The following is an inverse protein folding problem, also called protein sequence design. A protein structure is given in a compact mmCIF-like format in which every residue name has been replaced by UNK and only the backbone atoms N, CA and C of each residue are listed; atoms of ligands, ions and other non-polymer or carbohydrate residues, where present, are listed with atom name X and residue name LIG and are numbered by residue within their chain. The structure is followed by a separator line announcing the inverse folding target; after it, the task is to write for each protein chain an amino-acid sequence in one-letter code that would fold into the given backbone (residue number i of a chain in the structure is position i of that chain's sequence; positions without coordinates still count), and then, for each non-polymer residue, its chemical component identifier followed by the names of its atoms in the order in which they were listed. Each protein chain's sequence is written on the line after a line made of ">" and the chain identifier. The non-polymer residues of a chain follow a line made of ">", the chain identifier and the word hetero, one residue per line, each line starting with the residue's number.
data_IF_940051853122
#
_entry.id   IF_940051853122
#
_cell.length_a   1.000
_cell.length_b   1.000
_cell.length_c   1.000
_cell.angle_alpha   90.00
_cell.angle_beta   90.00
_cell.angle_gamma   90.00
#
_symmetry.space_group_name_H-M   'P 1'
#
loop_
_entity.id
_entity.type
_entity.pdbx_description
1 polymer ?
#
# COMPACT_ATOMS: atom_id res chain seq x y z
N UNK A 1 -39.10 -12.57 0.62
CA UNK A 1 -37.84 -12.12 -0.27
C UNK A 1 -37.12 -13.29 0.12
N UNK A 2 -36.12 -13.89 -1.00
CA UNK A 2 -34.82 -14.11 -0.59
C UNK A 2 -33.91 -13.17 -1.36
N UNK A 3 -32.65 -12.92 -1.25
CA UNK A 3 -32.11 -12.24 -2.03
C UNK A 3 -30.66 -12.87 -2.73
N UNK A 4 -30.63 -12.32 -3.72
CA UNK A 4 -29.63 -13.03 -4.94
C UNK A 4 -28.87 -11.74 -5.08
N UNK A 5 -27.34 -12.22 -5.21
CA UNK A 5 -26.04 -10.95 -5.20
C UNK A 5 -25.99 -10.60 -6.29
N UNK A 6 -26.40 -11.37 -7.20
CA UNK A 6 -25.98 -10.83 -8.48
C UNK A 6 -27.00 -9.98 -9.35
N UNK A 7 -28.07 -9.43 -8.38
CA UNK A 7 -28.91 -8.46 -8.75
C UNK A 7 -28.30 -7.34 -8.37
N UNK A 8 -27.07 -7.17 -7.79
CA UNK A 8 -26.70 -5.95 -7.55
C UNK A 8 -25.17 -5.66 -8.50
N UNK A 9 -25.56 -4.56 -9.17
CA UNK A 9 -24.42 -4.43 -9.97
C UNK A 9 -23.78 -3.03 -9.97
N UNK A 10 -24.18 -2.07 -8.90
CA UNK A 10 -23.53 -0.79 -8.03
C UNK A 10 -23.54 -0.42 -6.71
N UNK A 11 -23.20 0.23 -6.05
CA UNK A 11 -22.88 0.24 -4.52
C UNK A 11 -24.52 0.60 -4.46
N UNK A 12 -25.15 1.72 -4.77
CA UNK A 12 -26.70 1.61 -3.85
C UNK A 12 -27.54 0.65 -4.24
N UNK A 13 -27.32 -0.28 -5.35
CA UNK A 13 -28.07 -1.37 -4.83
C UNK A 13 -27.51 -2.70 -4.06
N UNK A 14 -26.52 -2.30 -3.48
CA UNK A 14 -26.05 -3.29 -2.27
C UNK A 14 -26.73 -2.60 -1.35
N UNK A 15 -26.70 -1.30 -1.27
CA UNK A 15 -27.36 -0.32 0.19
C UNK A 15 -29.03 -0.54 -0.28
N UNK A 16 -29.77 -0.65 -0.99
CA UNK A 16 -30.68 -0.48 -1.36
C UNK A 16 -31.52 -2.07 -1.23
N UNK A 17 -31.48 -2.83 -2.02
CA UNK A 17 -31.75 -4.37 -1.84
C UNK A 17 -31.18 -5.17 -1.18
N UNK A 18 -29.85 -5.36 -0.77
CA UNK A 18 -29.45 -5.82 0.20
C UNK A 18 -29.83 -5.57 1.78
N UNK A 19 -29.14 -4.63 2.09
CA UNK A 19 -28.98 -4.17 3.38
C UNK A 19 -30.54 -3.28 3.62
N UNK A 20 -30.82 -2.49 2.94
CA UNK A 20 -32.48 -1.83 3.23
C UNK A 20 -33.87 -2.48 3.46
N UNK A 21 -33.51 -3.17 2.13
CA UNK A 21 -34.97 -4.51 1.43
C UNK A 21 -34.72 -5.80 2.65
N UNK A 22 -33.57 -6.22 2.54
CA UNK A 22 -33.32 -8.01 3.17
C UNK A 22 -32.92 -7.93 4.37
N UNK A 23 -31.35 -7.37 4.67
CA UNK A 23 -30.94 -7.69 5.97
C UNK A 23 -31.52 -6.97 7.21
N UNK A 24 -32.31 -5.70 6.61
CA UNK A 24 -32.09 -4.94 8.73
C UNK A 24 -33.58 -4.99 8.71
N UNK A 25 -34.78 -5.42 7.88
CA UNK A 25 -35.66 -5.63 8.55
C UNK A 25 -35.56 -7.22 8.65
N UNK A 26 -34.88 -8.15 8.75
CA UNK A 26 -34.68 -9.57 8.82
C UNK A 26 -33.97 -9.71 9.97
N UNK A 27 -33.15 -8.61 10.35
CA UNK A 27 -32.62 -8.33 11.72
C UNK A 27 -33.25 -7.76 12.90
N UNK A 28 -34.22 -7.53 12.79
CA UNK A 28 -35.38 -6.99 13.44
C UNK A 28 -35.48 -4.96 13.60
N UNK A 29 -34.27 -4.14 12.80
CA UNK A 29 -34.51 -3.05 12.25
C UNK A 29 -35.67 -2.43 11.71
N UNK A 30 -36.15 -1.47 12.30
CA UNK A 30 -37.30 -0.56 11.84
C UNK A 30 -36.63 0.35 10.70
N UNK A 31 -37.24 1.40 9.54
CA UNK A 31 -36.95 2.48 9.82
C UNK A 31 -36.72 3.72 10.38
N UNK A 32 -37.00 3.57 11.41
CA UNK A 32 -36.99 4.75 12.50
C UNK A 32 -35.40 4.36 13.60
N UNK A 33 -35.01 3.06 12.89
CA UNK A 33 -33.85 2.35 14.07
C UNK A 33 -32.34 2.97 13.01
N UNK A 34 -32.14 3.22 12.34
CA UNK A 34 -31.42 3.86 10.83
C UNK A 34 -31.25 5.06 10.14
N UNK A 35 -30.00 5.56 10.20
CA UNK A 35 -29.57 6.86 9.48
C UNK A 35 -28.88 5.97 7.92
N UNK A 36 -29.17 6.92 7.24
CA UNK A 36 -27.94 6.86 5.92
C UNK A 36 -27.51 7.97 5.60
N UNK A 37 -25.80 7.65 5.15
CA UNK A 37 -24.91 8.83 4.98
C UNK A 37 -25.08 9.89 5.74
N UNK A 38 -24.75 9.43 7.18
CA UNK A 38 -24.59 10.13 8.62
C UNK A 38 -23.15 10.64 8.72
N UNK A 39 -23.47 11.92 8.83
CA UNK A 39 -22.08 12.77 9.00
C UNK A 39 -21.71 12.95 9.82
N UNK A 40 -20.91 12.10 10.48
CA UNK A 40 -20.34 12.82 12.06
C UNK A 40 -19.00 12.96 11.79
N UNK A 41 -18.89 14.52 12.88
CA UNK A 41 -17.65 14.96 12.41
C UNK A 41 -17.18 15.22 10.78
N UNK A 42 -15.85 14.79 10.81
CA UNK A 42 -15.29 14.89 9.17
C UNK A 42 -15.80 13.19 9.13
N UNK A 43 -16.41 12.33 9.20
CA UNK A 43 -16.68 10.52 8.21
C UNK A 43 -17.93 10.53 7.95
N UNK A 44 -18.03 10.40 6.48
CA UNK A 44 -19.32 9.88 5.87
C UNK A 44 -19.77 8.59 5.91
N UNK A 45 -20.30 7.65 7.18
CA UNK A 45 -21.12 6.60 7.45
C UNK A 45 -22.11 6.17 6.29
N UNK A 46 -22.45 4.98 5.60
CA UNK A 46 -23.10 5.01 4.66
C UNK A 46 -24.27 4.03 5.46
N UNK A 47 -24.45 3.32 6.81
CA UNK A 47 -25.39 3.58 7.91
C UNK A 47 -24.90 3.73 8.54
N UNK A 48 -25.44 4.81 9.79
CA UNK A 48 -26.02 4.29 11.50
C UNK A 48 -27.19 3.33 12.04
N UNK A 49 -27.10 1.99 12.30
CA UNK A 49 -28.02 1.64 12.78
C UNK A 49 -27.67 1.48 14.18
N UNK A 50 -28.69 1.64 15.33
CA UNK A 50 -29.32 1.83 16.81
C UNK A 50 -29.95 0.66 17.19
N UNK A 51 -29.95 0.03 18.06
CA UNK A 51 -31.20 -0.86 18.44
C UNK A 51 -32.37 -0.17 19.26
N UNK A 52 -32.15 1.18 19.79
CA UNK A 52 -33.34 2.13 19.68
C UNK A 52 -33.49 2.79 18.54
N UNK A 53 -35.03 3.05 18.61
CA UNK A 53 -35.51 4.24 17.60
C UNK A 53 -35.32 5.55 17.60
N UNK A 54 -34.62 6.05 16.71
CA UNK A 54 -34.43 7.40 16.66
C UNK A 54 -35.64 8.64 16.77
N UNK A 55 -36.81 8.34 16.83
CA UNK A 55 -37.81 8.90 16.86
C UNK A 55 -38.26 8.98 18.14
N UNK A 56 -38.02 8.96 19.54
CA UNK A 56 -38.51 8.88 20.65
C UNK A 56 -37.49 10.04 21.48
N UNK A 57 -36.98 10.98 20.67
CA UNK A 57 -35.96 12.43 21.52
C UNK A 57 -35.10 11.73 22.55
N UNK A 58 -34.20 10.66 22.37
CA UNK A 58 -33.74 9.98 23.17
C UNK A 58 -32.49 9.96 22.12
N UNK A 59 -30.97 10.69 22.63
CA UNK A 59 -29.90 10.05 21.89
C UNK A 59 -29.42 9.01 21.65
N UNK A 60 -29.44 8.37 20.43
CA UNK A 60 -28.83 7.11 20.27
C UNK A 60 -27.75 6.63 21.30
N UNK A 61 -28.02 5.70 21.73
CA UNK A 61 -27.09 4.40 22.68
C UNK A 61 -25.73 3.83 21.55
N UNK A 62 -24.54 4.89 21.34
CA UNK A 62 -23.68 4.08 20.46
C UNK A 62 -23.05 2.75 21.01
N UNK A 63 -23.01 2.21 21.91
CA UNK A 63 -22.51 1.25 22.96
C UNK A 63 -23.73 0.21 22.14
N UNK A 64 -24.89 0.46 21.70
CA UNK A 64 -25.60 -0.80 21.15
C UNK A 64 -26.09 -0.25 19.64
N UNK A 65 -25.27 0.43 18.85
CA UNK A 65 -25.26 0.54 17.42
C UNK A 65 -24.80 -0.16 16.77
N UNK A 66 -24.80 0.17 15.72
CA UNK A 66 -23.66 -0.68 14.54
C UNK A 66 -23.38 0.28 13.02
N UNK A 67 -22.21 0.09 12.97
CA UNK A 67 -22.04 1.00 11.21
C UNK A 67 -22.23 -0.02 10.06
N UNK A 68 -22.67 0.11 9.80
CA UNK A 68 -23.01 -1.03 8.50
C UNK A 68 -22.31 -0.43 6.77
N UNK A 69 -21.37 -0.52 6.29
CA UNK A 69 -20.63 -0.37 5.21
C UNK A 69 -20.49 -0.63 3.79
N UNK A 70 -21.23 -0.32 3.05
CA UNK A 70 -21.54 -0.98 1.64
C UNK A 70 -20.08 -0.52 0.38
N UNK A 71 -20.21 -0.79 -0.14
CA UNK A 71 -18.94 -1.21 -1.39
C UNK A 71 -19.89 -1.36 -2.68
N UNK A 72 -18.97 -1.18 -3.81
CA UNK A 72 -19.53 -1.99 -5.25
C UNK A 72 -19.25 -3.29 -5.18
N UNK A 73 -19.99 -3.94 -5.58
CA UNK A 73 -20.18 -5.41 -6.11
C UNK A 73 -18.54 -6.17 -6.71
N UNK A 74 -17.79 -4.78 -7.23
CA UNK A 74 -16.45 -5.23 -7.93
C UNK A 74 -15.41 -5.26 -7.10
N UNK A 75 -15.74 -4.43 -5.65
CA UNK A 75 -14.14 -4.11 -4.89
C UNK A 75 -14.19 -5.35 -3.74
N UNK A 76 -12.86 -5.21 -3.67
CA UNK A 76 -12.00 -6.14 -2.49
C UNK A 76 -12.54 -5.57 -1.23
N UNK A 77 -13.59 -6.10 -0.24
CA UNK A 77 -13.50 -5.75 0.93
C UNK A 77 -12.50 -5.43 2.05
N UNK A 78 -11.45 -6.10 2.10
CA UNK A 78 -10.07 -6.57 2.32
C UNK A 78 -9.66 -5.13 2.43
N UNK A 79 -9.53 -3.77 1.41
CA UNK A 79 -9.22 -2.58 1.00
C UNK A 79 -10.17 -1.66 2.06
N UNK A 80 -11.24 -1.99 2.94
CA UNK A 80 -12.37 -1.22 3.94
C UNK A 80 -12.16 -2.03 4.93
N UNK A 81 -11.75 -2.53 5.57
CA UNK A 81 -11.29 -2.68 6.71
C UNK A 81 -10.93 -2.04 7.78
N UNK A 82 -9.65 -1.34 7.32
CA UNK A 82 -8.91 -0.52 7.86
C UNK A 82 -10.30 1.00 8.20
N UNK A 83 -10.77 1.25 7.30
CA UNK A 83 -11.40 2.33 6.64
C UNK A 83 -12.58 2.35 7.81
N UNK A 84 -13.42 1.19 8.24
CA UNK A 84 -14.32 0.18 9.45
C UNK A 84 -13.75 0.27 10.28
N UNK A 85 -12.46 0.38 10.71
CA UNK A 85 -11.66 -0.14 12.04
C UNK A 85 -12.13 1.40 12.21
N UNK A 86 -11.64 2.40 11.68
CA UNK A 86 -10.94 4.02 11.77
C UNK A 86 -12.70 4.56 11.95
N UNK A 87 -13.88 4.10 11.65
CA UNK A 87 -15.34 4.44 11.49
C UNK A 87 -15.86 3.67 13.12
N UNK A 88 -15.33 2.38 13.35
CA UNK A 88 -15.92 2.41 14.79
C UNK A 88 -15.12 2.53 15.66
N UNK A 89 -14.45 2.90 15.55
CA UNK A 89 -13.40 3.81 16.64
C UNK A 89 -13.64 4.89 16.68
N UNK A 90 -13.86 5.79 15.80
CA UNK A 90 -13.75 7.58 15.92
C UNK A 90 -15.40 7.89 16.64
N UNK A 91 -16.25 6.96 15.69
CA UNK A 91 -17.57 7.04 16.17
C UNK A 91 -17.78 6.39 18.15
N UNK A 92 -16.93 5.49 18.18
CA UNK A 92 -17.42 4.93 19.73
C UNK A 92 -18.49 3.83 19.25
N UNK A 93 -18.53 3.35 17.86
CA UNK A 93 -19.53 1.95 18.11
C UNK A 93 -19.19 0.26 17.93
N UNK A 94 -19.68 -0.63 18.48
CA UNK A 94 -18.59 -1.62 19.07
C UNK A 94 -18.68 -2.62 17.76
N UNK A 95 -19.69 -2.46 16.48
CA UNK A 95 -19.91 -3.69 16.04
C UNK A 95 -20.32 -3.31 14.07
N UNK A 96 -19.12 -3.50 13.24
CA UNK A 96 -19.42 -2.90 11.91
C UNK A 96 -19.88 -4.30 11.09
N UNK A 97 -20.31 -4.02 10.35
CA UNK A 97 -20.81 -4.93 9.01
C UNK A 97 -20.22 -4.19 7.92
N UNK A 98 -19.54 -5.05 6.68
CA UNK A 98 -18.69 -4.68 5.39
C UNK A 98 -19.26 -5.82 4.56
N UNK A 99 -19.73 -4.91 3.72
CA UNK A 99 -20.27 -5.73 2.17
C UNK A 99 -20.23 -5.33 1.06
N UNK A 100 -20.07 -5.80 0.15
CA UNK A 100 -20.45 -6.05 -1.73
C UNK A 100 -21.25 -6.84 -2.14
N UNK A 101 -22.08 -7.05 -1.57
CA UNK A 101 -23.62 -7.87 -2.20
C UNK A 101 -23.05 -9.46 -2.23
N UNK A 102 -21.64 -9.16 -2.63
CA UNK A 102 -21.43 -10.87 -3.07
C UNK A 102 -20.46 -11.41 -1.39
N UNK A 103 -20.31 -10.57 -0.57
CA UNK A 103 -19.58 -11.20 0.36
C UNK A 103 -20.15 -10.32 1.86
N UNK A 104 -20.40 -10.87 2.95
CA UNK A 104 -20.76 -9.97 3.87
C UNK A 104 -19.85 -10.47 5.06
N UNK A 105 -19.22 -9.42 5.83
CA UNK A 105 -18.46 -9.51 6.85
C UNK A 105 -18.73 -9.01 7.97
N UNK A 106 -18.89 -9.45 9.33
CA UNK A 106 -19.05 -8.77 10.29
C UNK A 106 -17.95 -8.59 11.70
N UNK A 107 -17.53 -7.71 11.70
CA UNK A 107 -16.76 -7.19 12.78
C UNK A 107 -16.90 -6.76 14.21
N UNK A 108 -17.03 -7.44 15.30
CA UNK A 108 -16.43 -6.29 16.36
C UNK A 108 -15.10 -5.43 16.81
N UNK A 109 -15.55 -4.69 17.61
CA UNK A 109 -14.27 -3.48 18.12
C UNK A 109 -14.02 -3.44 19.05
N UNK A 110 -12.77 -4.20 20.02
CA UNK A 110 -12.74 -3.16 21.12
C UNK A 110 -11.59 -1.87 21.01
N UNK A 111 -10.82 -2.06 22.16
CA UNK A 111 -10.33 -0.60 22.19
C UNK A 111 -9.20 -0.57 21.51
N UNK A 112 -8.57 -1.52 20.52
CA UNK A 112 -7.42 -1.30 19.66
C UNK A 112 -7.49 -2.33 18.58
N UNK A 113 -8.33 -2.76 18.25
CA UNK A 113 -8.73 -3.92 16.82
C UNK A 113 -9.99 -4.08 16.46
N UNK A 114 -10.77 -4.11 15.02
CA UNK A 114 -11.80 -4.89 14.87
C UNK A 114 -11.44 -6.36 14.95
N UNK A 115 -12.21 -7.69 14.97
CA UNK A 115 -11.78 -9.11 15.00
C UNK A 115 -13.14 -9.28 14.11
N UNK A 116 -13.16 -10.13 13.00
CA UNK A 116 -13.72 -10.96 11.89
C UNK A 116 -14.29 -11.89 12.64
N UNK A 117 -15.82 -12.06 13.42
CA UNK A 117 -16.46 -12.53 13.70
C UNK A 117 -17.18 -13.68 12.88
N UNK A 118 -17.04 -13.11 11.72
CA UNK A 118 -18.11 -13.37 10.71
C UNK A 118 -18.15 -13.36 9.44
N UNK A 119 -18.45 -14.35 8.41
CA UNK A 119 -17.73 -14.34 7.07
C UNK A 119 -18.92 -15.52 6.28
N UNK A 120 -19.43 -14.55 5.43
CA UNK A 120 -20.28 -15.26 4.52
C UNK A 120 -20.16 -14.92 3.04
N UNK A 121 -20.83 -15.84 1.78
CA UNK A 121 -20.95 -15.29 0.60
C UNK A 121 -22.42 -14.76 0.77
N UNK A 122 -22.73 -13.87 -0.22
CA UNK A 122 -24.18 -13.45 -0.06
C UNK A 122 -25.07 -14.26 -0.81
N UNK A 123 -24.52 -15.25 -1.50
CA UNK A 123 -25.66 -16.75 -1.89
C UNK A 123 -26.07 -17.36 -0.24
N UNK A 124 -25.19 -17.02 0.45
CA UNK A 124 -25.45 -18.45 2.13
C UNK A 124 -26.31 -17.34 3.08
N UNK A 125 -26.46 -16.38 2.91
CA UNK A 125 -26.57 -15.44 3.67
C UNK A 125 -28.09 -15.72 4.74
N UNK A 126 -29.14 -15.95 3.69
CA UNK A 126 -30.24 -16.50 3.98
C UNK A 126 -30.21 -17.79 4.61
N UNK A 127 -29.07 -18.73 4.28
CA UNK A 127 -28.50 -19.96 5.62
C UNK A 127 -28.10 -19.50 6.65
N UNK A 128 -27.36 -18.25 7.08
CA UNK A 128 -26.64 -17.71 8.26
C UNK A 128 -27.01 -16.66 8.46
N UNK A 129 -28.74 -16.03 8.48
CA UNK A 129 -29.44 -15.02 8.72
C UNK A 129 -29.55 -15.37 10.34
N UNK A 130 -29.90 -16.70 11.15
CA UNK A 130 -30.15 -16.70 12.40
C UNK A 130 -28.64 -16.32 13.23
N UNK A 131 -27.50 -16.81 11.99
CA UNK A 131 -26.30 -16.60 13.54
C UNK A 131 -26.30 -14.99 13.57
N UNK A 132 -26.21 -14.53 12.03
CA UNK A 132 -25.93 -12.70 11.99
C UNK A 132 -27.15 -12.43 13.29
N UNK A 133 -28.47 -12.56 13.33
CA UNK A 133 -29.60 -11.96 14.22
C UNK A 133 -29.15 -12.60 15.78
N UNK A 134 -28.52 -13.56 15.78
CA UNK A 134 -27.84 -14.06 17.15
C UNK A 134 -26.82 -13.21 17.65
N UNK A 135 -25.74 -12.47 16.56
CA UNK A 135 -24.57 -11.80 16.59
C UNK A 135 -24.92 -10.14 16.92
N UNK A 136 -25.83 -9.88 16.07
CA UNK A 136 -26.38 -8.84 16.31
C UNK A 136 -28.18 -8.22 15.72
N UNK A 137 -28.89 -9.10 16.11
CA UNK A 137 -30.17 -8.57 15.69
C UNK A 137 -30.56 -7.41 16.56
N UNK A 138 -32.14 -7.27 16.89
CA UNK A 138 -32.30 -5.64 17.68
C UNK A 138 -32.02 -5.71 19.14
N UNK A 139 -32.82 -6.96 19.03
CA UNK A 139 -33.10 -7.87 20.45
C UNK A 139 -31.24 -8.33 21.29
N UNK A 140 -30.58 -8.55 20.48
CA UNK A 140 -29.38 -9.37 21.23
C UNK A 140 -28.76 -8.29 21.86
N UNK A 141 -28.34 -7.20 20.72
CA UNK A 141 -27.70 -5.23 20.85
C UNK A 141 -28.63 -5.17 22.38
N UNK A 142 -29.99 -5.31 22.43
CA UNK A 142 -30.72 -4.29 23.82
C UNK A 142 -30.20 -5.55 24.77
N UNK A 143 -29.83 -6.88 24.87
CA UNK A 143 -29.97 -7.77 25.87
C UNK A 143 -27.98 -7.59 26.42
N UNK A 144 -27.28 -6.73 25.63
CA UNK A 144 -25.72 -6.75 26.42
C UNK A 144 -24.83 -8.12 25.91
N UNK A 145 -25.12 -9.09 25.27
CA UNK A 145 -23.94 -10.23 24.83
C UNK A 145 -22.77 -9.51 24.13
N UNK A 146 -21.44 -9.42 24.84
CA UNK A 146 -20.46 -9.88 24.44
C UNK A 146 -20.01 -10.57 23.15
N UNK A 147 -19.45 -10.47 22.16
CA UNK A 147 -19.19 -12.16 21.95
C UNK A 147 -17.90 -12.83 22.60
N UNK A 148 -17.97 -14.49 22.34
CA UNK A 148 -16.79 -15.21 22.93
C UNK A 148 -15.70 -14.90 21.77
N UNK A 149 -14.98 -14.51 21.97
CA UNK A 149 -13.39 -13.94 20.62
C UNK A 149 -12.61 -15.16 20.96
N UNK A 150 -12.33 -16.10 20.06
CA UNK A 150 -11.09 -17.05 20.23
C UNK A 150 -10.18 -16.45 19.13
N UNK A 151 -9.19 -16.03 19.75
CA UNK A 151 -8.00 -15.32 18.52
C UNK A 151 -7.28 -15.98 17.80
N UNK A 152 -7.71 -16.23 16.45
CA UNK A 152 -6.92 -17.22 15.51
C UNK A 152 -5.92 -16.00 15.01
N UNK A 153 -4.66 -16.15 16.04
CA UNK A 153 -2.93 -15.56 14.86
C UNK A 153 -2.34 -16.76 15.15
N UNK A 154 -2.33 -17.47 13.98
CA UNK A 154 -0.66 -17.47 13.71
C UNK A 154 0.18 -16.80 13.32
N UNK A 155 1.39 -16.32 14.02
CA UNK A 155 2.05 -15.36 13.98
C UNK A 155 2.59 -14.76 12.36
N UNK A 156 2.07 -13.95 11.80
CA UNK A 156 2.35 -13.21 10.16
C UNK A 156 3.82 -12.58 10.27
N UNK A 157 4.67 -12.97 9.96
CA UNK A 157 6.00 -12.13 9.58
C UNK A 157 5.76 -10.89 9.54
N UNK A 158 6.30 -9.54 10.34
CA UNK A 158 6.33 -8.47 10.12
C UNK A 158 6.17 -7.81 8.95
N UNK A 159 5.89 -7.12 8.11
CA UNK A 159 5.88 -5.90 7.13
C UNK A 159 7.62 -5.20 7.21
N UNK A 160 8.14 -5.57 6.35
CA UNK A 160 9.58 -4.99 6.12
C UNK A 160 9.25 -3.29 4.85
N UNK A 161 9.69 -2.50 5.29
CA UNK A 161 9.67 -1.71 4.69
C UNK A 161 11.26 -1.21 4.10
N UNK A 162 11.39 -0.71 2.89
CA UNK A 162 12.58 -0.57 2.23
C UNK A 162 12.59 0.48 1.53
N UNK A 163 13.33 1.82 1.79
CA UNK A 163 13.77 3.09 0.93
C UNK A 163 14.51 2.57 -0.40
N UNK A 164 14.72 2.75 -1.75
CA UNK A 164 15.84 2.98 -2.47
C UNK A 164 16.25 4.69 -2.61
N UNK A 165 17.23 4.81 -1.96
CA UNK A 165 17.22 6.29 -2.10
C UNK A 165 18.72 6.70 -2.70
N UNK A 166 19.25 7.84 -3.24
CA UNK A 166 20.41 8.26 -3.30
C UNK A 166 20.58 9.71 -4.11
N UNK A 167 21.31 10.56 -3.34
CA UNK A 167 21.04 11.84 -3.51
C UNK A 167 21.52 12.49 -5.24
N UNK A 168 22.23 11.19 -6.19
CA UNK A 168 22.28 10.96 -7.61
C UNK A 168 21.84 10.70 -8.32
N UNK A 169 20.97 11.79 -8.97
CA UNK A 169 20.20 11.13 -10.33
C UNK A 169 20.36 10.07 -11.25
N UNK A 170 19.79 9.01 -11.70
CA UNK A 170 20.37 8.03 -13.01
C UNK A 170 21.34 6.92 -12.54
N UNK A 171 21.12 7.04 -11.21
CA UNK A 171 22.16 5.77 -10.12
C UNK A 171 21.26 4.16 -11.05
N UNK A 172 19.98 4.27 -10.75
CA UNK A 172 19.03 3.39 -11.48
C UNK A 172 17.93 2.77 -10.18
N UNK A 173 18.08 4.00 -9.26
CA UNK A 173 17.01 4.15 -8.08
C UNK A 173 15.59 3.27 -8.52
N UNK A 174 14.56 3.94 -9.31
CA UNK A 174 13.61 3.56 -10.33
C UNK A 174 13.50 2.04 -10.94
N UNK A 175 14.37 1.75 -11.36
CA UNK A 175 14.59 0.45 -11.89
C UNK A 175 15.08 -0.86 -10.98
N UNK A 176 15.95 -0.49 -10.04
CA UNK A 176 15.83 -1.48 -8.73
C UNK A 176 14.46 -0.95 -7.95
N UNK A 177 14.09 -0.37 -7.64
CA UNK A 177 12.48 -0.23 -6.84
C UNK A 177 11.72 -1.20 -7.34
N UNK A 178 11.28 -0.63 -8.99
CA UNK A 178 9.87 -1.34 -9.75
C UNK A 178 10.75 -3.18 -9.69
N UNK A 179 11.63 -3.27 -10.51
CA UNK A 179 12.41 -4.82 -10.81
C UNK A 179 12.58 -5.45 -9.30
N UNK A 180 12.70 -4.99 -8.12
CA UNK A 180 12.98 -6.13 -6.91
C UNK A 180 11.80 -5.98 -6.34
N UNK A 181 10.36 -5.16 -6.70
CA UNK A 181 8.85 -5.05 -6.27
C UNK A 181 8.53 -6.35 -6.90
N UNK A 182 9.22 -6.71 -8.47
CA UNK A 182 8.32 -7.82 -9.20
C UNK A 182 9.20 -9.30 -8.51
N UNK A 183 10.72 -8.86 -8.29
CA UNK A 183 11.30 -10.31 -7.79
C UNK A 183 10.23 -10.98 -6.45
N UNK A 184 9.89 -9.80 -5.59
CA UNK A 184 9.61 -10.11 -4.42
C UNK A 184 7.88 -10.70 -3.85
N UNK A 185 7.36 -10.10 -5.68
CA UNK A 185 6.12 -10.66 -6.11
C UNK A 185 6.14 -12.36 -6.26
N UNK A 186 6.94 -12.20 -7.25
CA UNK A 186 7.92 -13.74 -8.19
C UNK A 186 7.70 -14.64 -7.13
N UNK A 187 8.47 -14.29 -6.19
CA UNK A 187 8.52 -15.31 -4.53
C UNK A 187 7.47 -15.74 -3.39
N UNK A 188 6.08 -15.02 -4.17
CA UNK A 188 5.01 -14.78 -3.41
C UNK A 188 4.75 -13.91 -2.17
N UNK A 189 5.64 -12.86 -2.19
CA UNK A 189 5.74 -11.97 -1.06
C UNK A 189 3.95 -11.05 -1.85
N UNK A 190 3.43 -10.47 -0.65
CA UNK A 190 2.76 -9.65 -0.88
C UNK A 190 3.35 -8.26 -0.81
N UNK A 191 3.56 -7.31 -1.83
CA UNK A 191 4.51 -6.31 -2.39
C UNK A 191 3.20 -4.89 -2.31
N UNK A 192 3.57 -3.81 -1.87
CA UNK A 192 3.42 -2.47 -2.41
C UNK A 192 4.69 -1.88 -2.51
N UNK A 193 4.49 -1.14 -3.58
CA UNK A 193 5.25 -0.45 -4.13
C UNK A 193 4.85 1.21 -3.98
N UNK A 194 5.57 1.90 -3.66
CA UNK A 194 5.33 3.34 -3.05
C UNK A 194 6.26 4.20 -4.21
N UNK A 195 5.74 5.37 -5.09
CA UNK A 195 6.49 6.10 -6.31
C UNK A 195 6.18 7.97 -5.31
N UNK A 196 7.43 8.05 -4.46
CA UNK A 196 7.33 9.66 -3.91
C UNK A 196 8.36 10.00 -4.64
N UNK A 197 8.18 10.28 -5.92
CA UNK A 197 9.20 11.07 -6.83
C UNK A 197 8.19 11.89 -7.56
N UNK A 198 8.04 12.87 -7.57
CA UNK A 198 7.17 13.94 -9.31
C UNK A 198 7.66 13.85 -10.58
N UNK A 199 8.79 13.35 -10.50
CA UNK A 199 8.54 12.37 -12.18
C UNK A 199 7.92 11.63 -12.38
N UNK A 200 7.37 10.70 -11.26
CA UNK A 200 6.40 9.39 -11.28
C UNK A 200 7.15 8.55 -12.29
N UNK A 201 8.27 8.09 -12.28
CA UNK A 201 9.22 7.44 -13.37
C UNK A 201 9.00 5.44 -12.77
N UNK A 202 8.49 5.37 -11.07
CA UNK A 202 7.99 4.43 -11.10
C UNK A 202 6.91 4.05 -11.19
N UNK A 203 5.80 4.64 -11.41
CA UNK A 203 4.36 4.91 -11.75
C UNK A 203 4.29 4.72 -13.35
N UNK A 204 4.99 5.51 -14.45
CA UNK A 204 5.23 4.81 -15.85
C UNK A 204 5.99 3.65 -15.78
N UNK A 205 6.70 3.52 -15.32
CA UNK A 205 7.60 1.93 -15.09
C UNK A 205 6.69 0.85 -15.39
N UNK A 206 5.48 0.82 -14.17
CA UNK A 206 4.55 -0.43 -14.17
C UNK A 206 3.46 0.06 -15.01
N UNK A 207 2.99 0.83 -15.47
CA UNK A 207 2.35 1.18 -16.62
C UNK A 207 0.88 1.76 -16.25
N UNK A 208 1.14 2.54 -14.94
CA UNK A 208 -0.14 3.26 -14.91
C UNK A 208 -0.43 4.73 -15.16
N UNK A 209 0.87 5.02 -15.70
CA UNK A 209 0.48 6.68 -16.78
C UNK A 209 -0.34 5.91 -18.03
N UNK A 210 -1.26 6.98 -18.35
CA UNK A 210 -1.78 7.10 -19.91
C UNK A 210 -1.54 7.98 -20.37
N UNK A 211 -1.07 8.32 -21.29
CA UNK A 211 -0.75 10.17 -22.15
C UNK A 211 -1.86 10.18 -22.82
N UNK A 212 -2.81 9.51 -23.08
CA UNK A 212 -3.51 9.87 -24.20
C UNK A 212 -4.51 11.04 -24.04
N UNK A 213 -5.31 11.77 -23.05
CA UNK A 213 -6.04 12.48 -22.99
C UNK A 213 -5.48 12.61 -21.18
N UNK A 214 -5.32 14.09 -21.42
CA UNK A 214 -5.75 14.97 -19.80
C UNK A 214 -6.75 14.60 -18.87
N UNK A 215 -7.89 14.62 -19.54
CA UNK A 215 -9.50 13.79 -19.09
C UNK A 215 -8.96 12.52 -18.47
N UNK A 216 -7.80 11.39 -18.55
CA UNK A 216 -7.81 10.50 -18.62
C UNK A 216 -7.12 9.91 -17.36
N UNK A 217 -6.53 11.55 -16.47
CA UNK A 217 -5.64 11.54 -15.73
C UNK A 217 -6.00 11.18 -14.28
N UNK A 218 -6.28 9.80 -14.45
CA UNK A 218 -7.32 9.21 -12.74
C UNK A 218 -6.11 9.83 -11.46
N UNK A 219 -4.65 9.40 -11.85
CA UNK A 219 -3.67 9.58 -11.11
C UNK A 219 -3.45 11.00 -10.31
N UNK A 220 -3.84 11.79 -11.06
CA UNK A 220 -4.11 13.54 -10.35
C UNK A 220 -4.85 13.44 -8.69
N UNK A 221 -6.18 12.73 -8.76
CA UNK A 221 -6.91 12.85 -7.81
C UNK A 221 -6.29 11.80 -6.52
N UNK A 222 -5.70 10.27 -7.20
CA UNK A 222 -5.57 9.52 -6.23
C UNK A 222 -3.56 9.27 -6.29
N UNK A 223 -3.06 9.77 -5.45
CA UNK A 223 -1.92 9.64 -5.31
C UNK A 223 -0.92 9.81 -4.56
N UNK A 224 0.57 9.44 -4.03
CA UNK A 224 0.86 10.01 -2.56
C UNK A 224 0.92 11.07 -2.16
N UNK A 225 0.38 12.55 -2.63
CA UNK A 225 -0.07 13.25 -2.17
C UNK A 225 -1.14 13.26 -1.04
N UNK A 226 -2.28 12.59 -1.66
CA UNK A 226 -3.34 12.07 -1.32
C UNK A 226 -3.22 11.60 0.30
N UNK A 227 -1.81 10.74 0.03
CA UNK A 227 -1.90 10.07 1.17
C UNK A 227 -1.06 11.04 2.42
N UNK A 228 0.01 11.94 1.84
CA UNK A 228 0.37 12.86 2.58
C UNK A 228 0.00 13.93 3.06
N UNK A 229 -1.33 13.68 2.62
CA UNK A 229 -1.90 14.96 2.81
C UNK A 229 -2.66 15.25 4.41
N UNK A 230 -3.33 13.91 5.00
CA UNK A 230 -3.81 13.94 5.82
C UNK A 230 -4.03 12.57 6.62
N UNK A 231 -4.02 12.18 8.11
CA UNK A 231 -3.84 11.18 8.58
C UNK A 231 -5.49 10.57 8.55
N UNK A 232 -6.26 11.26 9.11
CA UNK A 232 -7.66 10.85 8.60
C UNK A 232 -8.42 10.08 7.65
N UNK A 233 -8.12 10.63 6.55
CA UNK A 233 -8.73 10.02 5.57
C UNK A 233 -7.34 9.76 4.27
N UNK A 234 -7.92 8.86 3.14
CA UNK A 234 -7.22 8.55 1.94
C UNK A 234 -6.06 7.39 2.35
N UNK A 235 -6.98 6.29 2.87
CA UNK A 235 -5.65 5.21 3.47
C UNK A 235 -4.70 4.72 2.37
N UNK A 236 -4.05 3.98 2.43
CA UNK A 236 -3.53 2.58 1.67
C UNK A 236 -4.05 2.16 0.06
N UNK A 237 -5.51 1.70 1.03
CA UNK A 237 -6.01 0.79 0.31
C UNK A 237 -7.26 1.56 -0.93
N UNK A 238 -7.22 2.95 -0.33
CA UNK A 238 -8.15 4.05 -1.08
C UNK A 238 -7.78 4.23 -2.21
N UNK A 239 -6.33 4.47 -2.22
CA UNK A 239 -5.04 4.91 -3.31
C UNK A 239 -4.34 3.80 -3.96
N UNK A 240 -4.04 2.92 -3.60
CA UNK A 240 -3.07 1.74 -4.18
C UNK A 240 -4.25 0.99 -5.37
N UNK A 241 -3.70 0.98 -6.12
CA UNK A 241 -3.26 0.54 -7.32
C UNK A 241 -2.72 -0.97 -7.80
N UNK A 242 -3.49 -1.52 -8.62
CA UNK A 242 -2.94 -3.00 -9.39
C UNK A 242 -1.66 -2.37 -10.31
N UNK A 243 -1.00 -2.87 -10.92
CA UNK A 243 -0.04 -2.66 -11.93
C UNK A 243 -0.21 -3.29 -13.15
N UNK A 244 -1.05 -3.32 -13.61
CA UNK A 244 -1.85 -3.59 -14.82
C UNK A 244 -1.02 -4.21 -15.46
N UNK A 245 -0.81 -5.67 -14.99
CA UNK A 245 0.28 -6.72 -16.32
C UNK A 245 1.94 -6.42 -16.22
N UNK A 246 2.40 -5.40 -15.16
CA UNK A 246 3.56 -5.18 -15.43
C UNK A 246 4.26 -6.43 -14.68
N UNK A 247 3.54 -7.23 -13.85
CA UNK A 247 4.40 -8.26 -13.67
C UNK A 247 3.26 -9.38 -13.35
N UNK A 248 3.52 -11.01 -13.92
CA UNK A 248 2.37 -11.92 -13.55
C UNK A 248 1.63 -11.72 -12.23
N UNK A 249 1.99 -11.53 -11.40
CA UNK A 249 1.69 -11.95 -9.80
C UNK A 249 1.57 -10.11 -9.80
N UNK A 250 0.25 -9.49 -9.58
CA UNK A 250 0.21 -8.12 -9.97
C UNK A 250 1.00 -7.37 -7.87
N UNK A 251 1.45 -6.41 -8.34
CA UNK A 251 1.95 -5.78 -6.69
C UNK A 251 0.82 -4.77 -7.20
N UNK A 252 0.48 -4.30 -5.42
CA UNK A 252 -0.05 -2.61 -5.00
C UNK A 252 0.86 -1.86 -5.40
N UNK A 253 0.82 -0.32 -6.40
CA UNK A 253 1.22 0.84 -6.21
C UNK A 253 0.16 2.12 -5.43
N UNK A 254 1.38 2.73 -5.23
CA UNK A 254 0.87 3.85 -4.76
C UNK A 254 0.89 4.91 -5.68
N UNK A 255 1.07 5.58 -7.04
CA UNK A 255 1.41 6.12 -7.81
C UNK A 255 1.22 7.75 -7.52
N UNK A 256 2.90 7.89 -8.33
CA UNK A 256 2.98 9.60 -8.00
C UNK A 256 2.65 10.36 -9.07
N UNK A 257 2.52 11.81 -9.00
CA UNK A 257 2.30 12.44 -10.04
C UNK A 257 3.04 13.86 -9.95
N UNK A 258 3.04 15.12 -11.15
CA UNK A 258 3.85 15.69 -11.16
C UNK A 258 3.36 17.21 -10.59
N UNK A 259 2.30 16.74 -10.00
CA UNK A 259 1.55 18.52 -9.21
C UNK A 259 2.02 17.94 -7.97
N UNK A 260 3.23 16.78 -7.38
CA UNK A 260 4.01 16.98 -6.25
C UNK A 260 4.89 17.82 -5.85
N UNK A 261 5.46 18.85 -6.94
CA UNK A 261 6.01 20.27 -7.42
C UNK A 261 5.71 20.69 -6.58
N UNK A 262 4.06 21.61 -7.16
CA UNK A 262 3.72 22.51 -6.94
C UNK A 262 2.88 22.18 -5.13
N UNK A 263 2.79 21.19 -4.57
CA UNK A 263 2.13 20.60 -3.43
C UNK A 263 2.87 20.52 -2.54
N UNK A 264 4.01 20.09 -2.41
CA UNK A 264 5.19 20.69 -1.36
C UNK A 264 5.05 21.62 -0.82
N UNK A 265 5.27 22.77 -0.96
CA UNK A 265 4.77 23.65 -0.21
C UNK A 265 3.65 24.12 1.67
N UNK A 266 2.38 23.36 0.06
CA UNK A 266 1.23 23.30 1.19
C UNK A 266 1.27 21.92 2.19
N UNK A 267 2.02 20.75 1.93
CA UNK A 267 2.81 20.03 3.01
C UNK A 267 3.33 20.60 3.80
N UNK A 268 4.29 20.90 3.75
CA UNK A 268 5.06 21.56 4.70
C UNK A 268 4.40 22.43 6.11
N UNK A 269 3.51 23.35 4.85
CA UNK A 269 2.86 24.41 5.75
C UNK A 269 1.84 23.93 6.67
N UNK A 270 1.26 23.21 6.18
CA UNK A 270 0.35 21.83 7.13
C UNK A 270 1.23 20.80 7.96
N UNK A 271 2.42 20.85 7.95
CA UNK A 271 3.18 20.41 8.79
C UNK A 271 2.32 18.85 9.30
N UNK A 272 3.96 17.86 10.23
CA UNK A 272 3.77 16.39 9.99
C UNK A 272 3.43 15.48 9.05
N UNK A 273 3.90 16.07 7.70
CA UNK A 273 3.74 15.28 6.78
C UNK A 273 4.91 14.02 6.79
N UNK A 274 6.20 14.18 7.43
CA UNK A 274 7.16 13.68 7.88
C UNK A 274 6.94 12.04 8.10
N UNK A 275 5.73 12.27 9.05
CA UNK A 275 5.69 11.33 9.80
C UNK A 275 3.85 10.24 9.02
N UNK A 276 3.42 10.93 8.63
CA UNK A 276 2.23 10.37 7.87
C UNK A 276 2.51 9.07 6.94
N UNK A 277 3.07 8.49 6.00
CA UNK A 277 3.51 7.91 5.65
C UNK A 277 3.54 6.50 6.65
N UNK A 278 4.64 7.12 7.59
CA UNK A 278 5.17 5.36 8.74
C UNK A 278 3.68 5.20 9.23
N UNK A 279 2.62 6.39 9.62
CA UNK A 279 1.85 6.13 9.99
C UNK A 279 0.67 5.32 9.48
N UNK A 280 0.47 5.73 7.87
CA UNK A 280 -0.19 4.65 7.42
C UNK A 280 -0.03 2.99 6.75
N UNK A 281 1.27 3.44 6.83
CA UNK A 281 2.01 1.65 7.27
C UNK A 281 1.59 1.13 8.05
N UNK A 282 1.77 1.58 9.47
CA UNK A 282 1.57 0.87 10.42
C UNK A 282 -0.30 0.15 10.31
N UNK A 283 -1.19 1.17 9.74
CA UNK A 283 -2.26 0.31 9.27
C UNK A 283 -2.43 -1.25 8.49
N UNK A 284 -1.50 -1.22 7.41
CA UNK A 284 -1.59 -2.13 6.65
C UNK A 284 -0.77 -3.17 6.99
N UNK A 285 0.45 -3.49 7.94
CA UNK A 285 1.03 -4.37 8.26
C UNK A 285 0.67 -5.97 8.13
N UNK A 286 -0.71 -5.67 7.78
CA UNK A 286 -1.30 -7.74 8.01
C UNK A 286 -1.65 -7.53 6.60
N UNK A 287 -1.52 -6.38 5.43
CA UNK A 287 -2.11 -6.70 4.02
C UNK A 287 -0.70 -7.01 3.48
N UNK A 288 0.24 -6.53 3.37
CA UNK A 288 1.98 -6.50 2.99
C UNK A 288 3.05 -7.29 3.78
N UNK A 289 3.67 -7.92 2.67
CA UNK A 289 5.09 -8.73 3.55
C UNK A 289 6.19 -7.83 3.63
N UNK A 290 6.39 -7.09 2.19
CA UNK A 290 7.02 -5.65 1.66
C UNK A 290 6.65 -4.56 1.43
N UNK A 291 7.24 -3.56 1.79
CA UNK A 291 7.04 -1.97 1.20
C UNK A 291 8.56 -2.22 0.56
N UNK A 292 8.13 -1.08 -0.62
CA UNK A 292 9.57 -0.54 -1.19
C UNK A 292 8.94 0.68 -1.64
N UNK A 293 9.93 1.82 -0.91
CA UNK A 293 9.59 3.03 -1.75
C UNK A 293 10.51 3.87 -2.20
N UNK A 294 10.32 4.02 -3.31
CA UNK A 294 11.22 4.68 -4.76
C UNK A 294 11.45 6.39 -4.35
N UNK A 295 12.06 6.57 -3.88
CA UNK A 295 12.58 8.04 -3.40
C UNK A 295 13.33 9.08 -4.20
N UNK A 296 12.70 10.46 -4.45
CA UNK A 296 13.44 11.38 -5.59
C UNK A 296 14.81 11.34 -5.14
N UNK A 297 15.92 11.89 -6.22
CA UNK A 297 17.31 12.40 -5.68
C UNK A 297 17.39 13.57 -4.84
N UNK A 298 16.36 14.31 -4.94
CA UNK A 298 16.15 15.65 -4.32
C UNK A 298 16.44 15.79 -2.52
N UNK A 299 16.98 16.13 -2.13
CA UNK A 299 17.38 16.44 -0.32
C UNK A 299 15.89 17.28 0.14
N UNK A 300 14.64 16.54 -0.09
CA UNK A 300 13.60 17.36 0.01
C UNK A 300 12.43 16.97 0.98
N UNK A 301 11.44 17.60 1.19
CA UNK A 301 10.51 16.73 2.07
C UNK A 301 10.05 15.49 1.52
N UNK A 302 9.61 14.89 0.22
CA UNK A 302 9.72 13.52 0.09
C UNK A 302 10.66 12.45 0.11
N UNK A 303 12.20 13.02 0.09
CA UNK A 303 13.18 12.16 0.61
C UNK A 303 12.98 11.70 1.73
N UNK A 304 12.90 12.87 2.61
CA UNK A 304 12.83 12.54 4.22
C UNK A 304 11.43 12.17 4.54
N UNK A 305 10.14 11.43 3.84
CA UNK A 305 9.34 10.85 4.08
C UNK A 305 9.80 10.14 3.91
N UNK A 306 9.96 9.38 2.84
CA UNK A 306 10.69 7.69 2.60
C UNK A 306 11.58 7.59 3.50
N UNK A 307 12.59 8.17 3.80
CA UNK A 307 13.37 7.61 4.67
C UNK A 307 13.01 7.64 6.35
N UNK A 308 11.79 8.16 6.70
CA UNK A 308 11.38 8.35 7.92
C UNK A 308 10.48 6.80 7.74
N UNK A 309 9.66 6.71 6.83
CA UNK A 309 8.77 5.74 6.73
C UNK A 309 9.53 4.28 6.62
N UNK A 310 10.47 4.14 6.32
CA UNK A 310 11.40 2.94 5.88
C UNK A 310 11.82 2.04 6.76
N UNK A 311 11.98 1.05 7.24
CA UNK A 311 12.99 -0.01 8.13
C UNK A 311 14.06 0.25 7.86
N UNK A 312 14.49 -0.28 6.57
CA UNK A 312 15.51 -0.30 5.59
C UNK A 312 16.15 0.78 4.19
N UNK A 313 17.47 0.72 3.79
CA UNK A 313 17.87 1.57 3.10
C UNK A 313 18.42 0.62 2.03
N UNK A 314 18.05 0.90 0.97
CA UNK A 314 19.54 0.23 -0.39
C UNK A 314 19.91 1.62 -0.60
N UNK A 315 21.39 1.54 -1.38
CA UNK A 315 21.50 2.84 -1.75
C UNK A 315 22.34 2.41 -3.55
N UNK A 316 22.03 2.46 -4.12
CA UNK A 316 22.14 2.29 -5.71
C UNK A 316 23.25 3.18 -5.81
N UNK A 317 24.20 2.24 -6.66
CA UNK A 317 25.60 3.56 -7.26
C UNK A 317 26.18 2.73 -8.34
N UNK A 318 26.40 3.77 -9.64
CA UNK A 318 27.33 3.27 -10.15
C UNK A 318 28.89 2.94 -10.05
N UNK A 319 29.25 2.97 -8.49
CA UNK A 319 30.44 3.04 -7.37
C UNK A 319 31.88 4.12 -8.66
N UNK A 320 30.97 4.55 -9.42
CA UNK A 320 32.65 5.94 -9.85
C UNK A 320 32.67 7.10 -8.64
N UNK A 321 33.56 7.66 -9.03
CA UNK A 321 34.04 8.90 -7.99
C UNK A 321 32.67 9.22 -7.44
N UNK A 322 32.36 10.02 -8.74
CA UNK A 322 31.47 11.51 -8.16
C UNK A 322 30.39 10.80 -7.38
N UNK A 323 29.74 9.87 -7.36
CA UNK A 323 28.49 8.93 -7.13
C UNK A 323 28.42 8.37 -5.47
N UNK A 324 30.28 7.86 -5.48
CA UNK A 324 30.67 7.64 -4.23
C UNK A 324 31.07 8.93 -2.92
N UNK A 325 31.32 10.24 -3.89
CA UNK A 325 31.17 11.87 -3.12
C UNK A 325 30.33 11.36 -2.15
N UNK A 326 28.87 11.33 -2.53
CA UNK A 326 27.97 11.56 -2.06
C UNK A 326 27.19 10.15 -1.17
N UNK A 327 28.36 9.30 -0.95
CA UNK A 327 27.58 8.15 -0.17
C UNK A 327 28.28 9.26 0.86
N UNK A 328 29.23 9.35 1.70
CA UNK A 328 28.92 10.29 2.80
C UNK A 328 27.68 11.07 3.23
N UNK A 329 27.57 12.15 1.94
CA UNK A 329 25.99 13.03 2.35
C UNK A 329 24.74 12.09 2.61
N UNK A 330 24.65 10.54 2.05
CA UNK A 330 23.73 10.02 2.34
C UNK A 330 23.96 9.75 4.08
N UNK A 331 24.89 8.71 4.35
CA UNK A 331 25.36 8.19 5.52
C UNK A 331 25.38 9.98 6.79
N UNK A 332 25.38 11.14 6.53
CA UNK A 332 25.46 11.91 7.35
C UNK A 332 24.09 12.56 7.24
N UNK A 333 23.26 12.87 6.26
CA UNK A 333 21.63 12.42 6.65
C UNK A 333 20.73 11.45 7.04
N UNK A 334 21.34 10.38 7.12
CA UNK A 334 20.37 9.33 7.81
C UNK A 334 20.93 9.40 9.40
N UNK A 335 22.73 9.57 9.94
CA UNK A 335 22.75 9.72 11.08
C UNK A 335 22.23 10.93 11.80
N UNK A 336 22.51 12.03 11.24
CA UNK A 336 22.36 13.43 12.19
C UNK A 336 21.13 14.02 11.82
N UNK A 337 19.88 13.51 10.82
CA UNK A 337 18.74 14.00 10.60
C UNK A 337 17.57 13.18 10.83
N UNK A 338 17.79 11.98 9.79
CA UNK A 338 16.64 10.98 9.85
C UNK A 338 17.14 10.20 10.90
N UNK A 339 18.04 9.18 11.72
CA UNK A 339 17.72 9.12 12.90
C UNK A 339 17.71 9.91 14.06
N UNK A 340 18.14 11.00 14.26
CA UNK A 340 17.67 12.17 15.72
C UNK A 340 15.96 12.25 15.22
N UNK A 341 15.74 12.43 13.88
CA UNK A 341 14.49 12.94 14.02
C UNK A 341 13.36 11.22 14.16
N UNK A 342 13.81 10.49 13.70
CA UNK A 342 12.95 8.88 14.25
C UNK A 342 13.19 8.19 15.56
N UNK A 343 14.33 8.98 16.29
CA UNK A 343 14.27 8.90 17.87
C UNK A 343 13.61 9.59 18.54
N UNK A 344 12.99 10.76 18.28
CA UNK A 344 11.62 11.80 18.60
C UNK A 344 10.75 11.48 18.41
N UNK A 345 10.38 10.32 17.19
CA UNK A 345 9.29 9.83 17.41
C UNK A 345 8.74 8.67 17.65
N UNK A 346 9.68 7.80 18.11
CA UNK A 346 9.94 6.63 18.96
C UNK A 346 10.27 5.66 18.07
N UNK A 347 10.70 5.63 16.59
CA UNK A 347 10.90 4.56 15.74
C UNK A 347 12.40 4.31 15.97
N UNK A 348 12.72 3.29 15.50
CA UNK A 348 14.52 2.23 15.66
C UNK A 348 14.92 3.05 14.22
N UNK A 349 16.49 2.99 14.68
CA UNK A 349 17.26 3.73 13.49
C UNK A 349 17.25 2.82 11.98
N UNK A 350 16.96 3.98 11.11
CA UNK A 350 17.04 3.44 9.61
C UNK A 350 18.14 2.59 9.48
N UNK A 351 17.87 1.30 9.02
CA UNK A 351 19.10 0.60 9.01
C UNK A 351 19.09 0.09 7.37
N UNK A 352 20.87 0.83 7.14
CA UNK A 352 21.38 0.80 5.71
C UNK A 352 22.25 -1.01 5.09
N UNK A 353 21.25 -1.49 4.43
CA UNK A 353 21.23 -2.72 4.28
C UNK A 353 22.39 -2.72 2.92
N UNK A 354 22.75 -1.99 2.56
CA UNK A 354 24.10 -1.73 1.71
C UNK A 354 24.05 -0.72 0.35
N UNK A 355 24.76 -0.04 -0.41
CA UNK A 355 25.39 0.54 -1.58
C UNK A 355 25.03 -0.96 -2.54
N UNK A 356 24.36 -1.28 -3.34
CA UNK A 356 24.18 -2.06 -4.40
C UNK A 356 24.73 -0.93 -5.53
N UNK A 357 25.98 -2.07 -6.24
CA UNK A 357 26.05 -2.04 -7.43
C UNK A 357 25.51 -1.66 -8.41
N UNK A 358 24.81 -0.39 -9.00
CA UNK A 358 23.94 -0.31 -10.04
C UNK A 358 24.33 -0.09 -11.08
N UNK A 359 24.32 -0.11 -12.19
CA UNK A 359 24.42 0.03 -13.35
C UNK A 359 26.09 0.50 -13.71
N UNK A 360 26.47 -1.23 -13.48
CA UNK A 360 27.81 -1.53 -13.52
C UNK A 360 27.71 -1.95 -15.14
N UNK A 361 28.78 -1.68 -15.93
CA UNK A 361 28.90 -1.99 -17.02
C UNK A 361 29.53 -3.43 -16.98
N UNK A 362 28.70 -4.21 -18.30
CA UNK A 362 28.89 -5.84 -18.17
C UNK A 362 30.29 -5.93 -19.21
N UNK A 363 31.36 -5.03 -19.15
CA UNK A 363 32.36 -5.53 -20.05
C UNK A 363 33.61 -6.43 -19.36
N UNK A 364 33.93 -7.42 -19.62
CA UNK A 364 34.73 -8.43 -19.22
C UNK A 364 36.03 -7.58 -18.23
N UNK A 365 36.92 -6.70 -19.07
CA UNK A 365 38.12 -6.08 -19.00
C UNK A 365 37.38 -5.39 -17.85
N UNK A 366 36.23 -4.34 -17.61
CA UNK A 366 35.27 -3.30 -16.75
C UNK A 366 35.51 -4.61 -15.36
N UNK A 367 34.83 -5.54 -15.50
CA UNK A 367 34.52 -6.58 -14.54
C UNK A 367 35.80 -7.25 -13.70
N UNK A 368 36.92 -7.51 -14.60
CA UNK A 368 38.24 -7.72 -14.17
C UNK A 368 39.11 -7.11 -13.35
N UNK A 369 39.14 -5.58 -13.48
CA UNK A 369 40.43 -4.65 -13.63
C UNK A 369 39.71 -3.25 -12.67
N UNK A 370 38.76 -3.16 -13.05
CA UNK A 370 37.93 -1.70 -12.53
C UNK A 370 37.14 -2.01 -11.42
N UNK A 371 36.58 -2.91 -11.59
CA UNK A 371 35.13 -3.02 -10.40
C UNK A 371 35.56 -3.49 -9.35
N UNK A 372 36.67 -4.22 -9.31
CA UNK A 372 36.74 -5.25 -7.76
C UNK A 372 37.57 -3.61 -7.18
N UNK A 373 38.42 -2.86 -7.22
CA UNK A 373 38.71 -1.88 -7.06
C UNK A 373 38.12 -1.07 -6.43
N UNK A 374 36.79 -0.40 -7.38
CA UNK A 374 35.98 0.54 -6.65
C UNK A 374 35.06 -0.20 -5.47
N UNK A 375 34.54 -1.48 -6.15
CA UNK A 375 33.88 -2.05 -4.13
C UNK A 375 35.03 -2.17 -3.41
N UNK A 376 36.08 -1.98 -3.37
CA UNK A 376 37.11 -2.45 -2.13
C UNK A 376 37.27 -0.66 -1.96
N UNK A 377 37.25 0.17 -2.62
CA UNK A 377 36.67 1.42 -2.07
C UNK A 377 35.67 2.11 -0.74
N UNK A 378 34.76 1.32 -1.61
CA UNK A 378 33.47 1.34 -0.78
C UNK A 378 33.46 0.96 0.68
N UNK A 379 34.01 -0.02 1.12
CA UNK A 379 34.82 -0.63 2.32
C UNK A 379 35.38 -0.23 3.10
N UNK A 380 36.38 0.57 2.25
CA UNK A 380 37.75 1.12 2.87
C UNK A 380 37.87 2.43 3.35
N UNK A 381 37.19 3.34 2.42
CA UNK A 381 36.61 4.79 2.51
C UNK A 381 35.88 5.21 2.96
N UNK A 382 34.39 4.80 2.88
CA UNK A 382 32.88 4.89 2.98
C UNK A 382 32.45 4.01 4.40
N UNK A 383 33.50 2.98 4.77
CA UNK A 383 32.95 2.27 5.68
C UNK A 383 31.33 1.69 5.63
N UNK A 384 30.92 1.70 4.76
CA UNK A 384 29.25 1.21 4.24
C UNK A 384 29.29 -0.31 4.41
N UNK A 385 28.00 -1.04 4.37
CA UNK A 385 27.86 -2.40 3.89
C UNK A 385 27.39 -2.67 2.46
N UNK A 386 28.12 -3.42 1.71
CA UNK A 386 28.28 -3.81 0.32
C UNK A 386 27.06 -5.08 0.30
N UNK A 387 26.49 -4.67 -1.17
CA UNK A 387 25.73 -5.67 -1.38
C UNK A 387 26.36 -6.69 -2.14
N UNK A 388 26.30 -8.09 -2.36
CA UNK A 388 27.00 -8.85 -3.20
C UNK A 388 26.71 -8.99 -4.50
N UNK A 389 24.91 -8.96 -4.47
CA UNK A 389 24.47 -8.86 -5.78
C UNK A 389 25.04 -7.61 -6.52
N UNK A 390 24.98 -7.65 -8.01
CA UNK A 390 25.20 -6.58 -9.01
C UNK A 390 24.11 -6.50 -10.02
N UNK A 391 23.55 -5.14 -10.33
CA UNK A 391 23.07 -4.67 -11.40
C UNK A 391 23.69 -4.32 -12.19
N UNK A 392 23.50 -4.91 -13.43
CA UNK A 392 24.40 -4.03 -14.84
C UNK A 392 23.57 -3.45 -15.86
N UNK A 393 24.49 -2.39 -16.21
CA UNK A 393 23.64 -1.98 -17.29
C UNK A 393 23.44 -2.50 -18.18
N UNK A 394 22.17 -3.16 -18.96
CA UNK A 394 21.53 -3.74 -20.03
C UNK A 394 20.47 -2.86 -21.01
N UNK A 395 20.41 -3.02 -22.06
CA UNK A 395 19.41 -2.66 -23.03
C UNK A 395 18.36 -3.19 -22.80
N UNK A 396 18.18 -4.88 -22.10
CA UNK A 396 17.11 -5.50 -21.54
C UNK A 396 15.99 -3.84 -20.57
N UNK A 397 16.48 -4.00 -19.66
CA UNK A 397 16.32 -2.94 -18.41
C UNK A 397 15.55 -1.90 -19.34
N UNK A 398 15.27 -1.11 -20.32
CA UNK A 398 15.05 -0.09 -20.84
C UNK A 398 14.50 -0.58 -21.85
N UNK A 399 14.12 -1.84 -22.47
CA UNK A 399 13.17 -2.07 -23.20
C UNK A 399 12.27 -2.77 -22.44
N UNK A 400 12.16 -3.26 -21.66
CA UNK A 400 10.99 -4.13 -20.82
C UNK A 400 10.22 -3.02 -20.39
N UNK A 401 10.57 -1.59 -19.78
CA UNK A 401 9.91 -0.45 -19.57
C UNK A 401 9.06 0.24 -20.76
N UNK A 402 9.77 -0.32 -22.18
CA UNK A 402 9.25 0.77 -23.23
C UNK A 402 8.32 -0.06 -23.90
N UNK A 403 8.08 -0.98 -23.38
CA UNK A 403 7.13 -1.88 -24.38
C UNK A 403 5.45 -1.54 -24.76
N UNK A 404 5.22 -1.72 -25.71
CA UNK A 404 3.82 -0.72 -26.30
C UNK A 404 2.99 -2.06 -26.76
N UNK A 405 1.40 -2.41 -26.87
CA UNK A 405 0.68 -2.56 -27.85
C UNK A 405 0.42 -1.62 -29.03
N UNK A 406 -0.33 -2.31 -29.53
CA UNK A 406 -0.99 -1.81 -30.66
C UNK A 406 -2.79 -1.44 -30.82
N UNK A 407 -3.14 -0.74 -30.55
CA UNK A 407 -4.75 -1.36 -30.87
C UNK A 407 -5.22 0.13 -31.49
N UNK A 408 -5.97 -0.27 -32.98
CA UNK A 408 -5.89 -0.03 -34.12
C UNK A 408 -4.58 0.86 -34.36
N UNK A 409 -5.06 2.60 -34.35
CA UNK A 409 -3.61 3.34 -34.84
C UNK A 409 -2.90 3.80 -33.80
N UNK A 410 -3.57 3.60 -32.26
CA UNK A 410 -2.91 3.97 -31.30
C UNK A 410 -1.48 3.15 -30.60
N UNK A 411 -0.67 3.16 -29.97
CA UNK A 411 0.15 2.82 -29.40
C UNK A 411 0.47 3.17 -27.57
N UNK A 412 0.34 2.30 -27.26
CA UNK A 412 -0.29 2.02 -25.99
C UNK A 412 0.76 1.20 -24.93
N UNK A 413 1.29 2.18 -23.58
CA UNK A 413 2.61 1.93 -23.17
C UNK A 413 2.03 0.25 -22.37
N UNK A 414 2.91 -0.59 -22.36
CA UNK A 414 2.44 -2.26 -22.07
C UNK A 414 3.74 -2.47 -21.56
N UNK A 415 4.47 -1.60 -20.43
CA UNK A 415 5.75 -2.10 -19.39
C UNK A 415 5.48 -3.76 -19.05
N UNK A 416 6.87 -4.39 -18.90
CA UNK A 416 6.88 -5.92 -18.35
C UNK A 416 8.12 -5.67 -17.35
N UNK A 417 7.79 -5.83 -16.22
CA UNK A 417 9.20 -6.06 -15.43
C UNK A 417 9.95 -7.21 -15.80
N UNK A 418 11.91 -6.62 -15.84
CA UNK A 418 12.52 -7.80 -16.48
C UNK A 418 12.62 -8.77 -16.41
N UNK A 419 11.99 -9.50 -15.06
CA UNK A 419 11.63 -10.78 -14.52
C UNK A 419 10.47 -11.51 -15.24
N UNK A 420 9.25 -10.65 -15.62
CA UNK A 420 8.66 -11.69 -16.54
C UNK A 420 8.90 -11.07 -18.15
N UNK A 421 9.40 -10.23 -18.44
CA UNK A 421 10.33 -9.87 -20.19
C UNK A 421 10.82 -10.93 -20.49
N UNK A 422 12.02 -11.50 -19.88
CA UNK A 422 12.73 -12.42 -19.49
C UNK A 422 12.31 -13.99 -19.98
N UNK A 423 11.11 -14.08 -19.50
CA UNK A 423 9.67 -15.50 -20.02
C UNK A 423 9.85 -15.37 -21.67
N UNK A 424 9.72 -14.31 -22.37
CA UNK A 424 9.89 -13.86 -24.01
C UNK A 424 11.48 -13.39 -24.63
N UNK A 425 12.02 -13.21 -23.69
CA UNK A 425 13.15 -12.48 -24.50
C UNK A 425 14.51 -13.16 -23.45
N UNK A 426 15.27 -13.83 -24.60
CA UNK A 426 16.52 -14.73 -23.91
C UNK A 426 17.70 -13.75 -23.14
N UNK A 427 17.65 -12.10 -23.90
CA UNK A 427 18.77 -11.92 -23.72
C UNK A 427 18.42 -11.07 -22.83
N UNK A 428 17.13 -10.78 -21.75
CA UNK A 428 17.12 -10.55 -20.11
C UNK A 428 17.17 -10.97 -19.87
N UNK A 429 17.34 -12.56 -19.42
CA UNK A 429 17.48 -13.27 -18.83
C UNK A 429 18.74 -13.57 -17.53
N UNK A 430 19.73 -12.77 -17.79
CA UNK A 430 20.70 -12.23 -16.85
C UNK A 430 20.48 -11.28 -16.16
N UNK A 431 19.48 -10.50 -16.43
CA UNK A 431 19.53 -9.08 -15.76
C UNK A 431 18.19 -9.40 -14.92
N UNK A 432 17.11 -10.24 -15.86
CA UNK A 432 16.39 -11.17 -14.73
C UNK A 432 16.72 -11.84 -13.42
N UNK A 433 17.67 -12.90 -13.50
CA UNK A 433 18.70 -13.51 -12.33
C UNK A 433 18.89 -12.84 -11.20
N UNK A 434 19.82 -11.72 -11.86
CA UNK A 434 20.17 -10.61 -11.26
C UNK A 434 19.30 -10.05 -9.89
N UNK A 435 18.03 -9.39 -10.30
CA UNK A 435 16.94 -9.30 -9.31
C UNK A 435 16.45 -10.30 -8.57
N UNK A 436 17.02 -11.37 -9.05
CA UNK A 436 15.95 -12.74 -8.61
C UNK A 436 16.85 -12.72 -7.02
N UNK A 437 18.69 -12.84 -7.53
CA UNK A 437 19.97 -12.86 -6.39
C UNK A 437 19.41 -11.54 -5.43
N UNK A 438 19.41 -10.62 -5.92
CA UNK A 438 19.08 -9.09 -5.20
C UNK A 438 17.67 -9.68 -4.20
N UNK A 439 16.72 -10.16 -4.45
CA UNK A 439 15.77 -10.34 -3.80
C UNK A 439 16.10 -11.61 -2.22
N UNK A 440 16.42 -12.12 -2.65
CA UNK A 440 17.18 -13.36 -1.75
C UNK A 440 18.36 -12.54 -0.85
N UNK A 441 19.07 -11.90 -1.30
CA UNK A 441 20.02 -11.43 -0.89
C UNK A 441 19.36 -10.34 0.55
N UNK A 442 18.68 -9.80 -0.01
CA UNK A 442 17.86 -8.39 0.98
C UNK A 442 17.22 -9.32 1.90
N UNK A 443 16.09 -10.65 1.54
CA UNK A 443 15.52 -11.27 2.33
C UNK A 443 16.45 -11.78 3.64
N UNK A 444 17.66 -12.34 3.00
CA UNK A 444 18.40 -13.29 4.43
C UNK A 444 19.35 -11.71 4.89
N UNK A 445 19.54 -10.55 4.62
CA UNK A 445 20.30 -9.87 5.68
C UNK A 445 19.15 -9.10 6.46
N UNK A 446 17.73 -8.96 5.39
CA UNK A 446 16.70 -8.50 6.52
C UNK A 446 16.65 -9.85 7.84
N UNK A 447 16.69 -10.85 7.41
CA UNK A 447 16.36 -11.94 8.81
C UNK A 447 17.56 -11.88 9.70
N UNK A 448 18.56 -11.64 9.39
CA UNK A 448 19.97 -11.56 10.58
C UNK A 448 19.72 -10.53 11.28
N UNK A 449 18.87 -9.36 11.07
CA UNK A 449 19.21 -7.84 11.70
C UNK A 449 17.73 -7.76 12.16
#
# INVERSE_FOLDING_TARGET
>A
MTFTPRHCHNEREVESKLIVQYLLPRLGYSADCWYQQVIHSNIRLDFLVSAYDFAAGKKPSLARSLIIEAKHPKENLNNHSHRLKHYLHTVKVPWGILTNGHEIRLYWSDKNDIHLLFRCSGLEIEKNLDKLKDLIGREKLLAKSQPLIIPKTTPKLPMKTIAIYHHKGGVGKTTVATNLAAAFSKQGKRVLLIDIDAQANSTFAVGLIKFQFDEDDDLRDKNVYHLLENNRTNFIPDIARKSQGFTQIEIDVIPSHVMLIEKQIELVQRGGAEIRLAKKLEKVVDDYDIVIIDAPPSLDLYARVALIAADYLIVPSDLKPFSNQGLKGVQKLIDEEINDFRDTIGRHPLKILGVLPSKISPHPQYLQYTFPKQRQAIIDHYQLPLLDTVISERIALSHCVNQNITVGTLQIPDPRSIIDYAETQSSASISASEFQALAIEVLDKMAVV
#
